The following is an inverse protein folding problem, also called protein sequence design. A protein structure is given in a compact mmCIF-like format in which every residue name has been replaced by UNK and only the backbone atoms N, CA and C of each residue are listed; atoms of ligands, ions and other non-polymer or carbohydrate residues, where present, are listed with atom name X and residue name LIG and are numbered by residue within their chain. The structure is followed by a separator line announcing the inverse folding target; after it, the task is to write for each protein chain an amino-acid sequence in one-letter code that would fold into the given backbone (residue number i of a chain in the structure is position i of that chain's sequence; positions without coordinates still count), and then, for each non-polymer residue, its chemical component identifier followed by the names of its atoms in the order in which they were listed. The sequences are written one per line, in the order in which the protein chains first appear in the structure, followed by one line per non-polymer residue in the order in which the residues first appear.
data_IF_397426569458
#
_entry.id   IF_397426569458
#
_cell.length_a   1.000
_cell.length_b   1.000
_cell.length_c   1.000
_cell.angle_alpha   90.00
_cell.angle_beta   90.00
_cell.angle_gamma   90.00
#
_symmetry.space_group_name_H-M   'P 1'
#
loop_
_entity.id
_entity.type
_entity.pdbx_description
1 polymer ?
#
# COMPACT_ATOMS: atom_id res chain seq x y z
N UNK A 1 -26.27 -32.23 19.39
CA UNK A 1 -26.08 -33.71 18.96
C UNK A 1 -25.62 -34.19 20.62
N UNK A 2 -24.94 -33.40 21.07
CA UNK A 2 -24.37 -34.64 22.54
C UNK A 2 -26.05 -34.79 23.52
N UNK A 3 -26.48 -33.04 23.95
CA UNK A 3 -28.18 -33.25 24.69
C UNK A 3 -28.85 -34.19 23.95
N UNK A 4 -29.42 -34.47 22.32
CA UNK A 4 -29.96 -35.10 22.63
C UNK A 4 -29.77 -36.45 22.27
N UNK A 5 -28.26 -36.60 22.07
CA UNK A 5 -28.35 -38.24 22.32
C UNK A 5 -28.42 -38.70 23.66
N UNK A 6 -28.03 -37.70 24.92
CA UNK A 6 -28.35 -38.36 25.82
C UNK A 6 -29.99 -38.37 26.62
N UNK A 7 -30.81 -37.43 25.54
CA UNK A 7 -32.18 -37.43 25.64
C UNK A 7 -32.34 -38.92 25.13
N UNK A 8 -32.06 -39.26 23.77
CA UNK A 8 -32.43 -40.43 23.50
C UNK A 8 -32.17 -42.01 24.41
N UNK A 9 -30.73 -41.70 25.05
CA UNK A 9 -30.30 -42.88 25.96
C UNK A 9 -31.41 -42.96 27.24
N UNK A 10 -31.62 -41.58 27.48
CA UNK A 10 -32.65 -41.44 28.93
C UNK A 10 -33.61 -42.05 29.09
N UNK A 11 -34.12 -41.27 28.39
CA UNK A 11 -36.29 -41.25 28.29
C UNK A 11 -36.89 -42.17 27.94
N UNK A 12 -36.63 -43.37 26.94
CA UNK A 12 -37.04 -44.74 26.93
C UNK A 12 -36.73 -45.72 27.86
N UNK A 13 -35.60 -46.00 28.60
CA UNK A 13 -35.37 -47.11 29.71
C UNK A 13 -36.22 -46.29 30.85
N UNK A 14 -36.09 -44.70 31.44
CA UNK A 14 -36.49 -44.49 32.16
C UNK A 14 -38.04 -44.51 32.06
N UNK A 15 -38.75 -43.97 31.12
CA UNK A 15 -40.33 -43.85 31.02
C UNK A 15 -41.00 -45.26 30.17
N UNK A 16 -40.42 -45.67 29.64
CA UNK A 16 -40.80 -46.87 28.94
C UNK A 16 -40.82 -48.34 29.42
N UNK A 17 -39.76 -47.91 30.41
CA UNK A 17 -38.94 -49.70 30.79
C UNK A 17 -38.22 -50.60 29.23
N UNK A 18 -37.57 -49.95 28.93
CA UNK A 18 -36.74 -50.52 27.74
C UNK A 18 -35.45 -50.80 27.94
N UNK A 19 -34.57 -51.68 27.28
CA UNK A 19 -33.46 -52.04 27.50
C UNK A 19 -32.48 -50.81 26.99
N UNK A 20 -31.80 -50.72 28.38
CA UNK A 20 -30.47 -49.82 28.44
C UNK A 20 -29.83 -50.23 27.48
N UNK A 21 -28.91 -51.52 27.35
CA UNK A 21 -28.34 -51.53 26.11
C UNK A 21 -28.38 -50.95 24.58
N UNK A 22 -30.00 -50.97 24.09
CA UNK A 22 -30.47 -50.68 23.39
C UNK A 22 -29.85 -49.32 22.71
N UNK A 23 -30.63 -48.52 23.96
CA UNK A 23 -31.00 -47.18 23.83
C UNK A 23 -29.20 -46.11 24.02
N UNK A 24 -28.46 -47.07 24.67
CA UNK A 24 -26.99 -46.76 24.90
C UNK A 24 -26.34 -46.98 23.11
N UNK A 25 -26.84 -47.98 23.28
CA UNK A 25 -26.26 -47.69 21.52
C UNK A 25 -26.71 -47.29 20.57
N UNK A 26 -28.09 -47.09 20.00
CA UNK A 26 -28.44 -46.27 19.24
C UNK A 26 -28.15 -44.40 19.61
N UNK A 27 -28.06 -44.11 20.46
CA UNK A 27 -27.42 -42.79 21.42
C UNK A 27 -25.99 -42.18 20.98
N UNK A 28 -24.83 -43.37 21.06
CA UNK A 28 -24.00 -43.39 20.37
C UNK A 28 -23.85 -43.14 19.09
N UNK A 29 -24.51 -44.09 17.73
CA UNK A 29 -24.92 -44.19 16.92
C UNK A 29 -25.20 -42.67 16.39
N UNK A 30 -25.98 -41.89 17.14
CA UNK A 30 -26.44 -40.58 16.97
C UNK A 30 -25.48 -39.93 17.01
N UNK A 31 -24.34 -39.79 18.28
CA UNK A 31 -23.49 -38.75 18.54
C UNK A 31 -22.47 -38.94 17.11
N UNK A 32 -22.31 -40.24 16.76
CA UNK A 32 -20.92 -40.37 15.46
C UNK A 32 -21.56 -39.81 13.98
N UNK A 33 -23.01 -40.66 13.93
CA UNK A 33 -23.27 -39.72 12.70
C UNK A 33 -23.58 -38.05 13.35
N UNK A 34 -23.52 -37.61 14.18
CA UNK A 34 -23.74 -35.68 14.46
C UNK A 34 -22.24 -35.26 14.37
N UNK A 35 -21.17 -36.02 14.28
CA UNK A 35 -19.87 -35.59 13.51
C UNK A 35 -19.82 -34.81 12.44
N UNK A 36 -19.61 -33.57 12.72
CA UNK A 36 -20.00 -32.53 11.05
C UNK A 36 -18.82 -32.42 10.28
N UNK A 37 -18.12 -33.90 10.18
CA UNK A 37 -17.04 -33.47 9.64
C UNK A 37 -16.46 -32.69 8.27
N UNK A 38 -17.36 -32.70 7.71
CA UNK A 38 -17.94 -31.61 6.15
C UNK A 38 -17.89 -30.12 6.72
N UNK A 39 -18.08 -30.13 7.89
CA UNK A 39 -18.50 -28.77 8.58
C UNK A 39 -17.07 -28.30 8.85
N UNK A 40 -16.33 -28.93 9.48
CA UNK A 40 -14.99 -28.24 10.17
C UNK A 40 -14.13 -28.39 8.90
N UNK A 41 -13.94 -28.60 7.84
CA UNK A 41 -13.08 -28.95 6.92
C UNK A 41 -13.45 -27.16 5.68
N UNK A 42 -14.94 -27.33 5.84
CA UNK A 42 -15.27 -25.62 5.03
C UNK A 42 -14.48 -24.87 5.36
N UNK A 43 -14.43 -24.67 6.13
CA UNK A 43 -13.42 -23.06 6.41
C UNK A 43 -11.74 -23.21 6.25
N UNK A 44 -11.03 -23.96 6.44
CA UNK A 44 -9.98 -23.88 5.73
C UNK A 44 -9.67 -24.70 4.21
N UNK A 45 -10.93 -24.79 4.00
CA UNK A 45 -10.95 -25.16 2.52
C UNK A 45 -11.10 -24.07 1.92
N UNK A 46 -12.01 -22.72 1.86
CA UNK A 46 -12.22 -22.16 1.60
C UNK A 46 -11.08 -21.05 2.18
N UNK A 47 -10.43 -21.19 3.19
CA UNK A 47 -9.72 -19.95 2.96
C UNK A 47 -8.45 -20.29 1.97
N UNK A 48 -8.04 -21.30 1.73
CA UNK A 48 -6.74 -22.14 0.93
C UNK A 48 -7.14 -22.09 -0.21
N UNK A 49 -8.09 -21.23 -0.55
CA UNK A 49 -9.02 -21.37 -1.86
C UNK A 49 -8.64 -20.16 -2.13
N UNK A 50 -8.90 -19.42 -1.09
CA UNK A 50 -9.62 -17.55 -1.33
C UNK A 50 -7.32 -16.73 -1.52
N UNK A 51 -6.60 -17.58 -0.74
CA UNK A 51 -5.24 -17.39 -0.51
C UNK A 51 -4.68 -18.24 -1.95
N UNK A 52 -4.89 -18.95 -2.12
CA UNK A 52 -4.63 -19.27 -3.80
C UNK A 52 -4.74 -18.36 -5.12
N UNK A 53 -6.24 -18.24 -5.01
CA UNK A 53 -6.50 -17.15 -5.66
C UNK A 53 -5.98 -15.62 -5.86
N UNK A 54 -6.02 -15.07 -4.63
CA UNK A 54 -5.77 -13.55 -4.45
C UNK A 54 -4.22 -13.80 -4.56
N UNK A 55 -3.32 -14.73 -4.34
CA UNK A 55 -2.03 -14.87 -4.73
C UNK A 55 -1.71 -14.60 -6.64
N UNK A 56 -2.53 -15.77 -7.39
CA UNK A 56 -2.57 -15.38 -8.80
C UNK A 56 -3.08 -13.72 -8.80
N UNK A 57 -3.31 -13.02 -8.23
CA UNK A 57 -3.74 -11.66 -8.91
C UNK A 57 -2.89 -10.48 -8.27
N UNK A 58 -1.90 -11.11 -7.16
CA UNK A 58 -0.70 -10.38 -7.01
C UNK A 58 -1.26 -10.11 -5.04
N UNK A 59 -2.04 -10.22 -4.90
CA UNK A 59 -2.08 -9.79 -3.40
C UNK A 59 -1.79 -10.96 -2.08
N UNK A 60 -0.29 -10.63 -1.96
CA UNK A 60 -0.08 -10.82 -0.59
C UNK A 60 -1.15 -11.00 0.53
N UNK A 61 -1.58 -11.97 1.16
CA UNK A 61 -2.29 -11.79 2.21
C UNK A 61 -2.13 -12.74 3.25
N UNK A 62 -1.55 -12.19 4.54
CA UNK A 62 -1.22 -12.81 5.36
C UNK A 62 -1.83 -13.55 6.66
N UNK A 63 -2.66 -14.56 5.84
CA UNK A 63 -3.47 -15.63 6.71
C UNK A 63 -4.71 -15.61 6.68
N UNK A 64 -5.36 -16.65 7.22
CA UNK A 64 -7.28 -16.53 7.08
C UNK A 64 -7.69 -15.11 7.63
N UNK A 65 -7.25 -14.83 8.97
CA UNK A 65 -7.92 -13.58 9.41
C UNK A 65 -8.05 -12.40 8.82
N UNK A 66 -6.80 -12.30 8.15
CA UNK A 66 -6.71 -11.34 7.16
C UNK A 66 -7.96 -11.47 5.76
N UNK A 67 -8.14 -12.43 5.23
CA UNK A 67 -9.64 -12.59 4.87
C UNK A 67 -10.71 -12.15 5.36
N UNK A 68 -11.07 -12.90 6.57
CA UNK A 68 -12.15 -12.63 7.08
C UNK A 68 -12.18 -11.09 7.72
N UNK A 69 -11.35 -10.40 7.99
CA UNK A 69 -11.33 -8.89 8.38
C UNK A 69 -11.53 -8.37 6.98
N UNK A 70 -10.76 -8.74 6.02
CA UNK A 70 -11.37 -7.93 5.07
C UNK A 70 -12.80 -7.70 4.49
N UNK A 71 -13.35 -9.22 4.42
CA UNK A 71 -14.99 -9.40 4.67
C UNK A 71 -16.21 -8.20 4.59
N UNK A 72 -15.14 -8.09 6.38
CA UNK A 72 -16.11 -7.18 7.12
C UNK A 72 -15.82 -5.58 7.11
N UNK A 73 -14.88 -4.91 5.96
CA UNK A 73 -14.08 -3.68 5.55
C UNK A 73 -15.57 -3.75 4.72
N UNK A 74 -16.14 -1.71 5.61
CA UNK A 74 -16.54 -0.77 4.68
C UNK A 74 -16.27 0.40 4.42
N UNK A 75 -14.95 0.68 4.70
CA UNK A 75 -14.64 2.12 4.70
C UNK A 75 -13.35 1.91 4.80
N UNK A 76 -12.26 2.31 3.85
CA UNK A 76 -10.81 2.11 3.02
C UNK A 76 -9.93 3.34 3.13
N UNK A 77 -9.23 3.87 4.11
CA UNK A 77 -8.69 5.02 4.33
C UNK A 77 -7.47 4.34 3.31
N UNK A 78 -7.01 5.25 1.95
CA UNK A 78 -5.90 5.60 1.64
C UNK A 78 -4.92 6.66 2.02
N UNK A 79 -3.73 6.12 2.14
CA UNK A 79 -2.54 6.99 1.91
C UNK A 79 -2.72 7.31 0.42
N UNK A 80 -2.05 8.67 0.60
CA UNK A 80 -1.62 9.61 -1.07
C UNK A 80 -0.27 9.12 -1.45
N UNK A 81 0.79 9.63 -0.78
CA UNK A 81 2.14 9.41 -1.15
C UNK A 81 2.56 7.91 -1.44
N UNK A 82 3.23 7.17 -2.30
CA UNK A 82 3.23 5.94 -2.60
C UNK A 82 2.25 4.67 -2.73
N UNK A 83 0.97 5.86 -2.17
CA UNK A 83 -0.44 4.50 -2.41
C UNK A 83 -0.83 4.97 -4.08
N UNK A 84 -1.41 5.99 -3.79
CA UNK A 84 -2.25 6.64 -5.18
C UNK A 84 -1.31 7.76 -5.95
N UNK A 85 -0.26 7.80 -5.47
CA UNK A 85 0.98 8.71 -6.38
C UNK A 85 2.23 7.94 -5.95
N UNK A 86 2.74 7.91 -7.19
CA UNK A 86 3.95 7.30 -7.04
C UNK A 86 5.27 7.72 -6.33
N UNK A 87 4.77 8.72 -5.75
CA UNK A 87 5.99 9.49 -4.61
C UNK A 87 7.33 9.87 -5.02
N UNK A 88 7.31 10.37 -6.21
CA UNK A 88 8.34 10.97 -6.64
C UNK A 88 8.09 12.24 -7.61
N UNK A 89 8.22 13.80 -7.40
CA UNK A 89 7.84 14.84 -7.90
C UNK A 89 8.37 15.03 -9.23
N UNK A 90 7.71 15.16 -10.37
CA UNK A 90 7.96 15.31 -11.88
C UNK A 90 7.59 17.27 -11.82
N UNK A 91 7.98 17.54 -12.74
CA UNK A 91 7.90 18.92 -13.30
C UNK A 91 6.55 18.80 -14.46
N UNK A 92 5.79 19.68 -13.82
CA UNK A 92 4.83 19.57 -14.76
C UNK A 92 4.56 20.79 -15.62
N UNK A 93 5.09 22.22 -14.92
CA UNK A 93 4.61 23.20 -16.08
C UNK A 93 6.32 23.99 -15.59
N UNK A 94 6.67 24.81 -16.43
CA UNK A 94 7.76 25.55 -16.86
C UNK A 94 6.95 27.12 -17.11
N UNK A 95 7.10 28.40 -15.91
CA UNK A 95 6.85 29.64 -16.87
C UNK A 95 7.76 30.62 -16.65
N UNK A 96 8.04 31.08 -18.07
CA UNK A 96 9.28 31.76 -18.19
C UNK A 96 8.88 33.49 -17.94
N UNK A 97 9.81 34.26 -17.44
CA UNK A 97 9.24 35.37 -17.39
C UNK A 97 9.69 36.02 -19.04
N UNK A 98 9.10 36.86 -19.62
CA UNK A 98 9.19 37.10 -21.32
C UNK A 98 11.02 37.64 -21.79
N UNK A 99 11.61 36.86 -22.96
CA UNK A 99 12.09 36.47 -23.50
C UNK A 99 13.42 35.61 -23.48
N UNK A 100 13.09 34.65 -21.92
CA UNK A 100 13.54 33.05 -21.63
C UNK A 100 12.63 31.89 -22.47
N UNK A 101 13.78 31.05 -23.21
CA UNK A 101 12.97 29.67 -23.23
C UNK A 101 12.58 28.71 -22.76
N UNK A 102 11.76 28.03 -22.03
CA UNK A 102 11.19 26.87 -21.48
C UNK A 102 12.68 25.88 -21.31
N UNK A 103 13.30 25.63 -22.49
CA UNK A 103 14.36 24.43 -23.00
C UNK A 103 16.07 25.51 -22.65
N UNK A 104 15.90 26.75 -22.17
CA UNK A 104 17.17 27.35 -22.19
C UNK A 104 16.76 27.31 -19.92
N UNK A 105 15.57 27.61 -19.65
CA UNK A 105 15.37 27.72 -17.99
C UNK A 105 15.46 26.47 -17.95
N UNK A 106 14.68 25.00 -18.06
CA UNK A 106 15.15 24.40 -17.67
C UNK A 106 16.75 23.12 -18.03
N UNK A 107 17.05 23.99 -18.93
CA UNK A 107 18.63 23.49 -19.15
C UNK A 107 19.81 24.56 -18.09
N UNK A 108 19.49 25.54 -17.71
CA UNK A 108 20.33 26.26 -16.98
C UNK A 108 19.74 25.40 -15.13
N UNK A 109 18.68 25.51 -14.98
CA UNK A 109 18.48 24.99 -13.71
C UNK A 109 18.55 23.69 -13.54
N UNK A 110 18.50 22.57 -14.20
CA UNK A 110 19.13 20.91 -14.14
C UNK A 110 20.95 21.46 -14.30
N UNK A 111 21.49 22.30 -14.80
CA UNK A 111 22.83 22.58 -15.00
C UNK A 111 23.09 22.59 -13.24
N UNK A 112 22.30 23.82 -12.74
CA UNK A 112 22.64 24.23 -10.97
C UNK A 112 22.22 23.07 -10.21
N UNK A 113 21.20 22.10 -10.20
CA UNK A 113 20.46 20.91 -9.61
C UNK A 113 21.80 19.83 -9.97
N UNK A 114 22.41 19.49 -10.43
CA UNK A 114 22.89 18.44 -10.85
C UNK A 114 23.74 17.74 -9.98
N UNK A 115 24.35 18.51 -8.71
CA UNK A 115 24.67 18.43 -7.86
C UNK A 115 24.03 17.88 -6.69
N UNK A 116 22.84 18.24 -6.47
CA UNK A 116 21.47 18.17 -5.25
C UNK A 116 20.91 17.01 -5.34
N UNK A 117 20.88 16.56 -4.24
CA UNK A 117 20.45 14.91 -3.98
C UNK A 117 19.17 15.26 -3.29
N UNK A 118 18.04 16.19 -3.36
CA UNK A 118 16.76 16.70 -3.15
C UNK A 118 15.98 16.42 -4.03
N UNK A 119 14.88 15.30 -3.71
CA UNK A 119 13.68 14.48 -4.86
C UNK A 119 13.17 15.99 -5.84
N UNK A 120 12.77 17.17 -5.68
CA UNK A 120 12.62 18.25 -6.61
C UNK A 120 13.84 18.58 -7.69
N UNK A 121 15.13 18.77 -7.26
CA UNK A 121 16.54 18.40 -8.02
C UNK A 121 16.25 16.85 -9.12
N UNK A 122 16.35 16.21 -8.45
CA UNK A 122 16.56 15.21 -9.66
C UNK A 122 14.86 15.00 -10.11
N UNK A 123 14.03 15.69 -10.20
CA UNK A 123 12.75 15.61 -10.73
C UNK A 123 13.28 16.74 -12.10
N UNK A 124 14.13 17.73 -11.68
CA UNK A 124 14.21 18.93 -12.73
C UNK A 124 15.23 18.18 -13.63
N UNK A 125 16.63 17.57 -12.86
CA UNK A 125 17.52 16.90 -13.75
C UNK A 125 17.02 15.71 -14.76
N UNK A 126 15.67 15.00 -14.85
CA UNK A 126 14.95 14.25 -14.80
C UNK A 126 14.54 14.83 -16.29
N UNK A 127 13.80 15.73 -16.01
CA UNK A 127 12.77 16.55 -16.64
C UNK A 127 14.36 17.33 -18.22
N UNK A 128 15.02 17.28 -17.76
CA UNK A 128 16.25 17.96 -18.82
C UNK A 128 16.98 16.62 -19.06
N UNK A 129 16.98 15.54 -19.00
CA UNK A 129 17.35 14.12 -19.39
C UNK A 129 17.54 14.44 -20.97
N UNK A 130 18.99 14.38 -21.57
CA UNK A 130 18.82 14.02 -23.20
C UNK A 130 19.11 15.71 -23.48
N UNK A 131 19.33 16.70 -23.23
CA UNK A 131 19.32 18.46 -23.19
C UNK A 131 21.10 18.42 -22.89
N UNK A 132 21.26 19.27 -23.90
CA UNK A 132 22.91 19.73 -23.42
C UNK A 132 23.34 20.41 -22.30
N UNK A 133 23.66 20.64 -21.02
CA UNK A 133 23.40 21.46 -19.85
C UNK A 133 24.74 22.09 -20.08
N UNK A 134 24.57 23.70 -19.42
CA UNK A 134 25.88 24.81 -19.64
C UNK A 134 26.28 23.94 -18.56
N UNK A 135 27.55 24.59 -18.63
CA UNK A 135 28.72 24.73 -17.70
C UNK A 135 28.22 25.77 -16.86
N UNK A 136 28.29 24.80 -15.38
CA UNK A 136 28.23 26.07 -14.15
C UNK A 136 29.49 25.78 -13.05
N UNK A 137 29.56 27.06 -12.47
CA UNK A 137 30.75 26.82 -11.23
C UNK A 137 30.35 27.32 -10.15
N UNK A 138 30.96 26.98 -8.74
CA UNK A 138 31.05 27.05 -7.62
C UNK A 138 29.54 26.90 -6.68
N UNK A 139 28.62 25.79 -7.14
CA UNK A 139 27.88 25.20 -7.06
C UNK A 139 28.07 25.12 -5.71
N UNK A 140 26.79 25.82 -4.71
CA UNK A 140 26.69 25.02 -3.52
C UNK A 140 24.73 25.46 -2.85
N UNK A 141 25.00 24.49 -1.95
CA UNK A 141 23.44 24.26 -1.68
C UNK A 141 23.75 25.49 -0.23
N UNK A 142 22.26 26.20 -0.32
CA UNK A 142 21.81 27.05 0.98
C UNK A 142 20.67 26.43 1.60
N UNK A 143 21.36 26.16 2.54
CA UNK A 143 20.44 25.20 3.78
C UNK A 143 19.07 25.69 3.87
N UNK A 144 18.39 25.00 3.24
CA UNK A 144 17.00 25.29 3.97
C UNK A 144 16.15 26.24 3.09
N UNK A 145 16.98 27.10 1.77
CA UNK A 145 16.68 27.89 1.20
C UNK A 145 16.71 27.40 -0.70
N UNK A 146 17.93 26.33 -0.84
CA UNK A 146 17.85 26.34 -2.13
C UNK A 146 19.42 25.80 -2.70
N UNK A 147 19.69 25.97 -4.14
CA UNK A 147 20.66 26.04 -4.25
C UNK A 147 21.21 27.16 -5.39
N UNK A 148 22.65 27.76 -5.51
CA UNK A 148 23.03 28.78 -6.21
C UNK A 148 24.42 27.96 -7.08
N UNK A 149 24.67 28.60 -8.06
CA UNK A 149 25.88 28.56 -8.84
C UNK A 149 25.96 29.94 -9.84
N UNK A 150 26.96 29.51 -10.33
CA UNK A 150 27.72 30.85 -11.21
C UNK A 150 27.65 30.59 -12.60
N UNK A 151 26.57 30.93 -13.42
CA UNK A 151 26.80 31.03 -15.34
C UNK A 151 26.66 32.07 -15.93
N UNK A 152 27.69 32.12 -16.84
CA UNK A 152 28.31 33.20 -17.43
C UNK A 152 28.60 34.87 -16.54
N UNK A 153 29.22 34.49 -15.44
CA UNK A 153 29.50 35.40 -14.67
C UNK A 153 28.68 35.87 -13.45
N UNK A 154 27.33 35.49 -13.87
CA UNK A 154 25.81 35.83 -13.02
C UNK A 154 25.89 34.62 -11.81
N UNK A 155 25.35 35.11 -10.73
CA UNK A 155 24.72 34.12 -9.79
C UNK A 155 23.53 33.88 -10.01
N UNK A 156 23.11 32.70 -10.31
CA UNK A 156 21.86 31.49 -10.59
C UNK A 156 21.69 31.01 -9.40
N UNK A 157 20.29 31.55 -8.87
CA UNK A 157 19.82 30.58 -7.76
C UNK A 157 18.37 29.92 -8.23
N UNK A 158 18.46 28.97 -7.48
CA UNK A 158 17.00 27.83 -7.39
C UNK A 158 16.61 27.81 -5.98
N UNK A 159 15.75 28.32 -5.71
CA UNK A 159 15.18 28.41 -4.19
C UNK A 159 13.46 28.17 -4.39
N UNK A 160 13.02 27.77 -3.06
CA UNK A 160 11.80 28.03 -2.53
C UNK A 160 11.04 29.43 -2.73
N UNK A 161 9.65 29.36 -3.01
CA UNK A 161 9.29 30.81 -3.83
C UNK A 161 9.19 31.22 -2.60
N UNK A 162 9.26 31.16 -0.94
CA UNK A 162 9.17 31.79 0.29
C UNK A 162 10.26 32.80 0.06
N UNK A 163 11.38 31.75 -0.48
CA UNK A 163 12.95 33.09 -0.49
C UNK A 163 12.74 33.59 -1.49
N UNK A 164 13.04 33.16 -2.51
CA UNK A 164 12.96 34.28 -3.75
C UNK A 164 12.19 35.52 -3.43
N UNK A 165 11.20 35.42 -2.87
CA UNK A 165 10.69 36.68 -2.35
C UNK A 165 10.95 37.56 -1.36
N UNK A 166 11.84 36.66 -0.65
CA UNK A 166 12.66 37.35 0.42
C UNK A 166 14.17 38.35 -0.48
N UNK A 167 14.40 37.92 -1.12
CA UNK A 167 15.38 38.42 -2.33
C UNK A 167 15.00 38.92 -3.40
N UNK A 168 13.93 39.58 -3.21
CA UNK A 168 13.14 40.85 -4.17
C UNK A 168 12.85 40.55 -5.60
N UNK A 169 12.64 38.81 -5.93
CA UNK A 169 11.83 38.73 -6.96
C UNK A 169 10.78 38.47 -7.23
#
# INVERSE_FOLDING_TARGET
MVGLSALVVAIPPLFFGQAWSVWVYRGLSLLLIGCPCALVISVPAAIASALCAGARHGLLMKGGAVIEATAAIKTVALDKTGTLTMGQPEVTDILCLDQHSTAEVLALAAAVEKASNHPLAQAIVRKAAGMALPPVQDSRAIAGKGVSAVFDGQIITIASPRHAMQDGA
#
